data_IF_562764048562
#
_entry.id   IF_562764048562
#
_cell.length_a   1.000
_cell.length_b   1.000
_cell.length_c   1.000
_cell.angle_alpha   90.00
_cell.angle_beta   90.00
_cell.angle_gamma   90.00
#
_symmetry.space_group_name_H-M   'P 1'
#
loop_
_entity.id
_entity.type
_entity.pdbx_description
1 polymer ?
#
# COMPACT_ATOMS: atom_id res chain seq x y z
N UNK A 1 19.80 -29.22 32.37
CA UNK A 1 18.21 -28.58 30.96
C UNK A 1 18.37 -27.25 31.67
N UNK A 2 18.79 -26.47 30.72
CA UNK A 2 18.50 -25.07 30.59
C UNK A 2 17.14 -25.01 30.70
N UNK A 3 16.19 -23.99 31.35
CA UNK A 3 15.03 -23.81 31.12
C UNK A 3 14.89 -23.14 29.12
N UNK A 4 14.34 -23.95 28.78
CA UNK A 4 13.53 -22.80 27.17
C UNK A 4 14.04 -21.52 27.48
N UNK A 5 14.15 -20.59 27.00
CA UNK A 5 14.20 -18.60 27.43
C UNK A 5 12.57 -18.87 26.90
N UNK A 6 11.53 -18.30 27.70
CA UNK A 6 10.69 -17.89 26.91
C UNK A 6 9.92 -16.53 26.66
N UNK A 7 9.51 -16.43 25.49
CA UNK A 7 9.46 -14.92 25.11
C UNK A 7 7.87 -14.42 25.97
N UNK A 8 8.28 -12.96 26.43
CA UNK A 8 7.32 -12.39 27.55
C UNK A 8 6.35 -12.41 26.92
N UNK A 9 5.05 -12.24 27.48
CA UNK A 9 3.62 -11.98 26.56
C UNK A 9 2.65 -11.70 27.86
N UNK A 10 1.52 -11.22 27.25
CA UNK A 10 0.55 -11.24 28.14
C UNK A 10 -0.32 -12.44 28.46
N UNK A 11 -0.80 -12.41 29.56
CA UNK A 11 -2.05 -13.44 30.39
C UNK A 11 -2.64 -14.05 29.35
N UNK A 12 -3.51 -12.99 29.08
CA UNK A 12 -4.91 -12.75 28.47
C UNK A 12 -4.77 -13.24 27.00
N UNK A 13 -4.93 -14.16 26.13
CA UNK A 13 -4.97 -14.33 25.20
C UNK A 13 -5.85 -13.38 24.31
N UNK A 14 -5.16 -13.30 23.23
CA UNK A 14 -5.59 -12.05 22.26
C UNK A 14 -5.34 -12.92 20.32
N UNK A 15 -6.47 -12.14 19.58
CA UNK A 15 -6.33 -12.73 18.32
C UNK A 15 -5.79 -11.54 17.23
N UNK A 16 -4.97 -11.90 17.33
CA UNK A 16 -4.06 -10.30 16.49
C UNK A 16 -4.15 -10.56 14.73
N UNK A 17 -4.35 -9.10 14.48
CA UNK A 17 -4.75 -9.27 12.83
C UNK A 17 -6.57 -9.46 12.35
N UNK A 18 -7.60 -9.79 13.66
CA UNK A 18 -8.65 -10.26 13.74
C UNK A 18 -9.66 -8.98 13.63
N UNK A 19 -9.44 -7.55 14.37
CA UNK A 19 -10.28 -7.08 14.81
C UNK A 19 -9.46 -5.43 14.99
N UNK A 20 -9.91 -4.43 14.67
CA UNK A 20 -9.43 -2.79 14.73
C UNK A 20 -8.61 -2.21 16.13
N UNK A 21 -8.80 -3.35 17.13
CA UNK A 21 -7.88 -3.37 18.50
C UNK A 21 -6.71 -3.63 18.33
N UNK A 22 -6.34 -4.74 17.43
CA UNK A 22 -4.71 -5.33 17.30
C UNK A 22 -3.71 -4.27 17.44
N UNK A 23 -3.72 -3.15 16.50
CA UNK A 23 -3.10 -2.10 16.67
C UNK A 23 -2.68 -1.70 18.18
N UNK A 24 -3.71 -1.32 18.66
CA UNK A 24 -3.65 -0.77 19.77
C UNK A 24 -2.97 -1.88 21.13
N UNK A 25 -3.25 -3.21 20.89
CA UNK A 25 -3.00 -4.05 21.92
C UNK A 25 -1.89 -4.08 21.53
N UNK A 26 -1.19 -4.48 20.29
CA UNK A 26 0.23 -4.36 20.16
C UNK A 26 1.06 -3.25 20.16
N UNK A 27 0.65 -2.02 20.82
CA UNK A 27 1.42 -0.70 21.20
C UNK A 27 1.32 -0.99 22.77
N UNK A 28 0.21 -1.76 23.37
CA UNK A 28 0.11 -1.86 24.51
C UNK A 28 1.11 -3.17 25.10
N UNK A 29 1.70 -4.17 24.36
CA UNK A 29 2.53 -5.27 24.58
C UNK A 29 4.01 -4.97 24.43
N UNK A 30 3.77 -3.98 22.84
CA UNK A 30 5.54 -3.76 22.86
C UNK A 30 5.61 -2.67 23.98
N UNK A 31 5.18 -1.53 24.38
CA UNK A 31 5.42 -0.80 25.75
C UNK A 31 6.00 -1.54 26.86
N UNK A 32 4.48 -2.74 26.63
CA UNK A 32 5.36 -3.41 28.29
C UNK A 32 6.26 -4.73 28.03
N UNK A 33 6.51 -5.00 27.29
CA UNK A 33 7.12 -6.47 26.88
C UNK A 33 8.34 -6.36 26.43
N UNK A 34 8.61 -4.96 25.25
CA UNK A 34 9.43 -4.83 24.45
C UNK A 34 9.46 -5.22 22.80
N UNK A 35 10.14 -5.70 22.14
CA UNK A 35 10.39 -5.91 21.00
C UNK A 35 9.86 -7.17 20.79
N UNK A 36 10.20 -8.06 21.20
CA UNK A 36 10.13 -9.65 21.34
C UNK A 36 9.30 -9.97 22.05
N UNK A 37 8.07 -10.75 21.77
CA UNK A 37 6.63 -10.59 22.48
C UNK A 37 6.08 -11.92 22.12
N UNK A 38 5.22 -13.13 22.94
CA UNK A 38 4.17 -13.64 22.67
C UNK A 38 3.38 -13.46 22.94
N UNK A 39 1.95 -13.98 21.73
CA UNK A 39 0.63 -13.73 22.52
C UNK A 39 -0.18 -14.90 22.24
N UNK A 40 -0.98 -15.13 22.94
CA UNK A 40 -1.71 -16.43 22.94
C UNK A 40 -3.37 -16.17 21.99
N UNK A 41 -3.32 -16.69 20.62
CA UNK A 41 -3.99 -16.62 19.81
C UNK A 41 -5.55 -17.84 20.32
N UNK A 42 -6.28 -17.56 20.74
CA UNK A 42 -7.62 -17.98 21.35
C UNK A 42 -8.36 -18.78 20.10
N UNK A 43 -8.69 -18.49 19.20
CA UNK A 43 -9.58 -19.06 17.85
C UNK A 43 -8.30 -20.11 17.59
N UNK A 44 -7.22 -20.38 17.75
CA UNK A 44 -6.08 -21.16 17.38
C UNK A 44 -5.89 -22.09 18.08
N UNK A 45 -5.83 -21.68 19.06
CA UNK A 45 -4.97 -22.64 20.43
C UNK A 45 -3.53 -22.51 20.11
N UNK A 46 -2.92 -21.61 19.67
CA UNK A 46 -1.23 -21.39 19.24
C UNK A 46 -0.65 -20.00 19.76
N UNK A 47 0.47 -20.07 20.03
CA UNK A 47 0.92 -18.59 20.20
C UNK A 47 1.73 -18.21 18.91
N UNK A 48 1.19 -17.02 18.59
CA UNK A 48 2.06 -15.58 17.68
C UNK A 48 3.43 -15.26 18.70
N UNK A 49 4.18 -14.91 17.89
CA UNK A 49 5.14 -14.40 17.95
C UNK A 49 5.24 -12.66 17.33
N UNK A 50 5.72 -11.95 18.10
CA UNK A 50 5.75 -10.32 17.43
C UNK A 50 7.07 -10.09 17.60
N UNK A 51 7.72 -9.06 16.93
CA UNK A 51 8.68 -9.22 16.71
C UNK A 51 9.27 -7.57 15.81
N UNK A 52 9.50 -6.65 16.88
CA UNK A 52 9.90 -5.14 16.65
C UNK A 52 11.16 -4.48 16.41
N UNK A 53 11.93 -5.04 16.66
CA UNK A 53 13.48 -4.94 16.32
C UNK A 53 14.22 -5.22 15.16
N UNK A 54 14.31 -3.99 14.12
CA UNK A 54 14.73 -3.97 12.87
C UNK A 54 15.88 -5.16 12.30
N UNK A 55 16.76 -6.03 13.15
CA UNK A 55 17.57 -6.88 12.91
C UNK A 55 16.78 -8.12 13.20
N UNK A 56 15.57 -8.23 13.38
CA UNK A 56 14.96 -9.50 13.20
C UNK A 56 13.79 -9.68 12.30
N UNK A 57 13.43 -8.26 11.95
CA UNK A 57 12.01 -7.98 10.81
C UNK A 57 13.55 -8.03 9.83
N UNK A 58 14.76 -7.67 9.86
CA UNK A 58 15.75 -7.88 8.55
C UNK A 58 15.96 -9.55 8.29
N UNK A 59 16.30 -10.30 9.32
CA UNK A 59 15.75 -12.05 9.41
C UNK A 59 15.00 -12.19 9.03
N UNK A 60 13.97 -11.98 9.07
CA UNK A 60 12.73 -12.84 8.83
C UNK A 60 12.03 -12.17 6.75
N UNK A 61 12.24 -11.30 6.97
CA UNK A 61 12.11 -10.53 5.34
C UNK A 61 13.33 -10.90 4.54
N UNK A 62 14.34 -10.67 4.66
CA UNK A 62 15.78 -11.08 4.17
C UNK A 62 16.65 -11.93 4.03
N UNK A 63 16.98 -12.44 5.13
CA UNK A 63 18.51 -12.67 5.48
C UNK A 63 17.91 -14.56 5.90
N UNK A 64 16.74 -14.49 6.24
CA UNK A 64 16.84 -15.40 6.24
C UNK A 64 14.90 -16.04 5.83
N UNK A 65 14.64 -15.10 4.47
CA UNK A 65 13.13 -15.58 3.74
C UNK A 65 12.71 -16.51 3.50
N UNK A 66 13.72 -17.74 3.15
CA UNK A 66 13.32 -19.03 2.38
C UNK A 66 12.58 -20.13 3.85
N UNK A 67 13.09 -19.51 5.29
CA UNK A 67 12.87 -20.66 6.13
C UNK A 67 11.02 -19.23 6.55
N UNK A 68 10.48 -19.14 5.73
CA UNK A 68 9.53 -18.31 5.85
C UNK A 68 8.41 -18.44 4.78
N UNK A 69 6.92 -18.51 5.25
CA UNK A 69 5.92 -18.60 4.02
C UNK A 69 5.17 -17.43 4.77
N UNK A 70 4.15 -17.05 4.43
CA UNK A 70 2.68 -16.32 4.28
C UNK A 70 2.48 -16.53 5.62
N UNK A 71 2.22 -15.78 6.83
CA UNK A 71 1.44 -16.10 8.26
C UNK A 71 0.06 -16.11 7.82
N UNK A 72 -0.62 -16.28 9.01
CA UNK A 72 -2.07 -15.81 9.39
C UNK A 72 -2.92 -14.75 8.43
N UNK A 73 -4.14 -14.67 7.79
CA UNK A 73 -4.95 -14.02 7.56
C UNK A 73 -4.85 -13.48 5.91
N UNK A 74 -3.83 -14.41 5.67
CA UNK A 74 -3.50 -14.83 4.14
C UNK A 74 -4.52 -15.73 3.30
N UNK A 75 -5.01 -16.77 3.87
CA UNK A 75 -6.11 -17.13 3.67
C UNK A 75 -7.22 -16.86 3.45
N UNK A 76 -8.00 -16.00 4.11
CA UNK A 76 -8.60 -14.63 3.70
C UNK A 76 -8.32 -14.08 2.43
N UNK A 77 -7.67 -13.43 2.63
CA UNK A 77 -7.13 -13.20 1.52
C UNK A 77 -7.33 -13.42 -0.33
N UNK A 78 -6.63 -14.52 -0.20
CA UNK A 78 -6.61 -15.81 -0.81
C UNK A 78 -8.14 -16.07 -1.87
N UNK A 79 -9.11 -16.39 -0.66
CA UNK A 79 -10.47 -16.52 -0.98
C UNK A 79 -10.90 -15.04 -1.80
N UNK A 80 -10.58 -14.27 -1.81
CA UNK A 80 -11.14 -12.61 -2.20
C UNK A 80 -10.22 -13.19 -3.71
N UNK A 81 -9.07 -12.85 -3.95
CA UNK A 81 -7.40 -12.25 -5.06
C UNK A 81 -7.25 -13.60 -6.11
N UNK A 82 -7.74 -14.89 -5.37
CA UNK A 82 -6.72 -15.99 -6.16
C UNK A 82 -5.91 -16.38 -5.75
N UNK A 83 -4.94 -16.67 -6.70
CA UNK A 83 -3.77 -16.95 -6.33
C UNK A 83 -2.10 -16.17 -7.19
N UNK A 84 -2.46 -14.36 -7.09
CA UNK A 84 -1.88 -13.95 -7.73
C UNK A 84 0.00 -13.41 -6.29
N UNK A 85 0.58 -12.27 -7.23
CA UNK A 85 1.63 -12.22 -6.54
C UNK A 85 1.49 -12.20 -4.87
N UNK A 86 0.40 -11.52 -4.40
CA UNK A 86 0.38 -11.45 -3.37
C UNK A 86 0.23 -12.16 -2.56
N UNK A 87 -0.73 -13.48 -2.65
CA UNK A 87 -1.45 -14.30 -2.20
C UNK A 87 -0.32 -15.94 -2.36
N UNK A 88 0.17 -15.76 -3.70
CA UNK A 88 0.79 -17.21 -4.15
C UNK A 88 2.47 -17.18 -3.07
N UNK A 89 2.59 -18.37 -3.34
CA UNK A 89 3.98 -18.76 -2.80
C UNK A 89 5.03 -19.72 -3.17
N UNK A 90 6.07 -20.16 -2.86
CA UNK A 90 7.33 -21.33 -3.57
C UNK A 90 7.55 -20.80 -5.19
N UNK A 91 7.76 -21.60 -5.97
CA UNK A 91 7.90 -21.50 -6.84
C UNK A 91 7.20 -20.91 -8.23
N UNK A 92 5.88 -21.18 -7.80
CA UNK A 92 4.61 -20.03 -8.13
C UNK A 92 5.17 -18.97 -8.30
N UNK A 93 5.21 -18.31 -6.83
CA UNK A 93 5.53 -17.14 -6.26
C UNK A 93 6.90 -16.56 -7.15
N UNK A 94 7.65 -17.29 -7.14
CA UNK A 94 9.14 -16.86 -8.17
C UNK A 94 8.88 -16.67 -9.23
N UNK A 95 8.13 -17.59 -10.26
CA UNK A 95 7.97 -17.78 -11.44
C UNK A 95 6.75 -16.30 -11.69
N UNK A 96 6.09 -15.89 -11.24
CA UNK A 96 5.11 -14.90 -11.38
C UNK A 96 6.04 -13.28 -11.05
N UNK A 97 6.59 -13.09 -10.16
CA UNK A 97 7.31 -12.47 -9.59
C UNK A 97 8.66 -11.71 -11.03
N UNK A 98 8.94 -12.76 -11.12
CA UNK A 98 9.69 -12.83 -12.66
C UNK A 98 9.26 -11.99 -13.76
N UNK A 99 8.15 -12.70 -13.98
CA UNK A 99 7.36 -12.51 -15.56
C UNK A 99 6.96 -11.02 -15.04
N UNK A 100 6.42 -10.25 -13.79
CA UNK A 100 5.66 -9.14 -13.78
C UNK A 100 6.68 -8.26 -13.37
N UNK A 101 8.28 -7.91 -12.88
CA UNK A 101 8.75 -7.52 -12.19
C UNK A 101 9.49 -6.69 -13.78
N UNK A 102 9.47 -7.04 -14.89
CA UNK A 102 9.73 -5.92 -16.01
C UNK A 102 8.66 -4.82 -16.12
N UNK A 103 7.23 -5.06 -16.22
CA UNK A 103 6.40 -4.12 -16.21
C UNK A 103 6.59 -3.31 -15.28
N UNK A 104 6.96 -3.04 -13.89
CA UNK A 104 7.08 -2.62 -12.76
C UNK A 104 8.66 -1.58 -12.67
N UNK A 105 9.60 -1.22 -13.91
CA UNK A 105 10.43 -0.95 -14.04
C UNK A 105 10.27 0.54 -14.07
N UNK A 106 11.10 1.65 -13.59
CA UNK A 106 10.77 3.00 -13.62
C UNK A 106 11.02 3.33 -15.18
N UNK A 107 11.18 2.64 -16.12
CA UNK A 107 11.20 3.38 -17.47
C UNK A 107 10.06 3.01 -18.59
N UNK A 108 9.48 1.79 -17.89
CA UNK A 108 7.90 1.67 -17.93
C UNK A 108 6.50 2.24 -17.40
N UNK A 109 7.26 2.50 -15.81
CA UNK A 109 6.26 3.39 -15.15
C UNK A 109 6.15 4.39 -15.73
N UNK A 110 7.46 5.15 -16.25
CA UNK A 110 7.47 6.43 -16.46
C UNK A 110 6.33 6.62 -18.35
N UNK A 111 6.32 6.33 -18.84
CA UNK A 111 5.25 6.22 -20.10
C UNK A 111 3.70 6.14 -19.58
N UNK A 112 3.35 5.97 -18.22
CA UNK A 112 2.24 6.44 -17.28
C UNK A 112 2.33 7.58 -16.71
N UNK A 113 2.77 8.39 -17.14
CA UNK A 113 3.14 9.83 -16.77
C UNK A 113 1.34 10.99 -17.24
N UNK A 114 1.86 10.67 -18.71
CA UNK A 114 0.61 11.49 -19.39
C UNK A 114 -0.80 10.91 -18.91
N UNK A 115 -0.83 9.88 -18.05
CA UNK A 115 -2.41 9.22 -18.10
C UNK A 115 -2.42 9.66 -16.43
N UNK A 116 -1.25 9.46 -15.44
CA UNK A 116 -1.03 10.00 -14.00
C UNK A 116 -1.62 11.30 -14.39
N UNK A 117 -0.59 12.45 -15.03
CA UNK A 117 -1.21 13.95 -15.04
C UNK A 117 -2.50 14.39 -15.93
N UNK A 118 -3.28 13.58 -16.32
CA UNK A 118 -4.15 14.03 -16.93
C UNK A 118 -6.09 13.28 -15.73
N UNK A 119 -5.59 12.61 -15.41
CA UNK A 119 -6.26 11.76 -14.22
C UNK A 119 -6.00 13.52 -12.92
N UNK A 120 -5.20 13.55 -12.34
CA UNK A 120 -4.77 14.71 -11.65
C UNK A 120 -5.49 16.12 -12.30
N UNK A 121 -5.00 16.36 -13.79
CA UNK A 121 -6.05 17.45 -14.08
C UNK A 121 -7.11 18.14 -13.62
N UNK A 122 -7.93 16.16 -14.04
CA UNK A 122 -9.63 16.10 -14.13
C UNK A 122 -9.76 16.82 -12.54
N UNK A 123 -8.97 15.76 -11.77
CA UNK A 123 -9.86 16.20 -10.28
C UNK A 123 -9.05 17.66 -9.56
N UNK A 124 -8.23 18.39 -10.04
CA UNK A 124 -7.72 19.37 -10.20
C UNK A 124 -9.17 20.49 -10.61
N UNK A 125 -9.69 20.41 -11.63
CA UNK A 125 -10.57 21.11 -12.27
C UNK A 125 -12.00 20.74 -11.18
N UNK A 126 -11.97 19.88 -10.71
CA UNK A 126 -13.27 19.48 -9.81
C UNK A 126 -13.42 20.45 -8.41
N UNK A 127 -11.77 20.39 -8.18
CA UNK A 127 -11.62 20.73 -6.62
C UNK A 127 -11.77 22.27 -7.24
N UNK A 128 -11.75 22.63 -8.60
CA UNK A 128 -11.19 24.69 -8.84
C UNK A 128 -12.91 24.72 -8.63
N UNK A 129 -13.93 23.62 -9.17
CA UNK A 129 -15.73 23.88 -8.81
C UNK A 129 -16.08 24.09 -7.65
N UNK A 130 -15.43 23.30 -6.86
CA UNK A 130 -16.24 22.99 -5.30
C UNK A 130 -15.26 24.45 -4.30
N UNK A 131 -14.24 24.70 -5.40
CA UNK A 131 -13.56 25.97 -4.36
C UNK A 131 -14.45 27.21 -4.79
N UNK A 132 -14.87 27.07 -5.86
CA UNK A 132 -15.64 28.46 -6.32
C UNK A 132 -17.01 28.47 -5.95
N UNK A 133 -17.69 27.42 -5.27
CA UNK A 133 -18.76 27.43 -5.17
C UNK A 133 -18.58 27.80 -3.13
N UNK A 134 -17.32 27.28 -2.77
CA UNK A 134 -17.36 27.18 -1.09
C UNK A 134 -17.73 25.80 -0.52
N UNK A 135 -17.58 24.57 -1.54
CA UNK A 135 -17.86 23.26 -1.08
C UNK A 135 -16.58 23.22 -0.25
N UNK A 136 -17.07 22.05 0.31
CA UNK A 136 -16.16 21.00 1.15
C UNK A 136 -15.72 19.97 0.39
N UNK A 137 -14.55 19.71 -0.11
CA UNK A 137 -13.91 17.99 -1.00
C UNK A 137 -13.62 16.97 0.05
N UNK A 138 -14.11 16.01 -0.05
CA UNK A 138 -14.14 14.89 0.75
C UNK A 138 -12.90 14.31 0.02
N UNK A 139 -11.98 14.32 0.67
CA UNK A 139 -10.04 13.99 0.63
C UNK A 139 -10.43 12.22 0.09
N UNK A 140 -10.84 11.66 1.00
CA UNK A 140 -10.89 9.97 1.63
C UNK A 140 -12.07 9.67 -0.10
N UNK A 141 -12.77 10.22 -0.24
CA UNK A 141 -13.17 9.84 -1.28
C UNK A 141 -12.49 9.99 -2.76
N UNK A 142 -12.35 11.33 -2.78
CA UNK A 142 -11.64 11.67 -3.88
C UNK A 142 -10.16 11.17 -4.27
N UNK A 143 -9.13 10.99 -3.44
CA UNK A 143 -8.44 10.05 -3.13
C UNK A 143 -8.48 8.78 -3.73
N UNK A 144 -9.52 7.77 -3.30
CA UNK A 144 -10.02 6.81 -3.83
C UNK A 144 -10.39 6.55 -4.48
N UNK A 145 -11.38 7.89 -5.59
CA UNK A 145 -11.30 7.38 -6.95
C UNK A 145 -10.19 7.98 -8.00
N UNK A 146 -9.89 8.74 -7.19
CA UNK A 146 -8.48 9.41 -8.28
C UNK A 146 -7.78 7.69 -8.81
N UNK A 147 -7.45 7.27 -7.16
CA UNK A 147 -6.10 5.92 -7.64
C UNK A 147 -7.06 4.56 -8.47
N UNK A 148 -8.03 4.56 -8.07
CA UNK A 148 -9.17 3.42 -8.30
C UNK A 148 -8.90 4.09 -10.20
N UNK A 149 -9.33 5.02 -10.55
CA UNK A 149 -9.11 5.58 -12.10
C UNK A 149 -7.65 5.26 -12.42
N UNK A 150 -6.30 5.88 -12.01
CA UNK A 150 -5.27 5.39 -12.57
C UNK A 150 -5.02 4.07 -12.21
N UNK A 151 -5.46 3.17 -12.08
CA UNK A 151 -4.67 2.12 -11.42
C UNK A 151 -5.74 1.11 -13.12
N UNK A 152 -7.08 1.48 -12.70
CA UNK A 152 -7.97 0.74 -14.04
C UNK A 152 -7.32 1.28 -15.29
N UNK A 153 -7.05 2.59 -15.55
CA UNK A 153 -6.73 2.77 -17.00
C UNK A 153 -5.36 2.43 -16.74
N UNK A 154 -4.53 1.60 -15.79
CA UNK A 154 -2.52 1.68 -16.21
C UNK A 154 -3.08 0.05 -16.31
N UNK A 155 -4.04 -0.79 -16.06
CA UNK A 155 -4.03 -1.91 -16.08
C UNK A 155 -4.98 -2.58 -17.74
N UNK A 156 -6.11 -1.48 -18.02
CA UNK A 156 -7.23 -1.89 -19.30
C UNK A 156 -6.80 -1.26 -20.21
N UNK A 157 -6.03 0.35 -20.65
CA UNK A 157 -5.58 1.44 -20.88
C UNK A 157 -7.18 1.67 -21.82
N UNK A 158 -7.65 1.24 -23.09
CA UNK A 158 -8.79 1.92 -23.78
C UNK A 158 -9.82 0.97 -23.91
N UNK A 159 -9.61 -0.27 -23.15
CA UNK A 159 -10.36 -0.73 -22.97
C UNK A 159 -11.82 -0.33 -21.68
N UNK A 160 -11.22 -0.33 -20.67
CA UNK A 160 -12.20 0.32 -19.66
C UNK A 160 -13.11 1.43 -19.98
N UNK A 161 -12.75 2.85 -21.14
CA UNK A 161 -14.04 3.24 -21.55
C UNK A 161 -14.99 2.35 -22.74
N UNK A 162 -14.42 1.64 -23.14
CA UNK A 162 -15.26 0.80 -23.78
C UNK A 162 -16.07 -0.52 -23.29
N UNK A 163 -15.86 -0.56 -21.59
CA UNK A 163 -16.70 -1.43 -20.56
C UNK A 163 -17.55 -0.61 -20.03
N UNK A 164 -16.97 1.18 -19.84
CA UNK A 164 -17.79 1.50 -19.33
C UNK A 164 -19.08 2.04 -19.75
N UNK A 165 -19.17 2.33 -21.97
CA UNK A 165 -19.82 2.65 -22.31
C UNK A 165 -20.88 1.53 -23.07
N UNK A 166 -20.27 0.01 -22.47
CA UNK A 166 -20.98 -1.33 -23.07
C UNK A 166 -21.88 -0.80 -21.79
N UNK A 167 -21.99 -0.85 -20.13
CA UNK A 167 -22.52 -1.17 -19.18
C UNK A 167 -23.49 -0.04 -18.59
N UNK A 168 -22.84 1.26 -19.22
CA UNK A 168 -23.64 2.72 -18.52
C UNK A 168 -22.76 3.03 -17.11
N UNK A 169 -21.76 2.36 -16.80
CA UNK A 169 -21.02 2.42 -15.37
C UNK A 169 -19.32 1.88 -15.33
N UNK A 170 -19.14 2.53 -14.36
CA UNK A 170 -17.60 1.55 -14.19
C UNK A 170 -17.98 0.59 -13.11
N UNK A 171 -17.73 -0.75 -13.81
CA UNK A 171 -18.18 -2.00 -12.88
C UNK A 171 -17.11 -2.09 -11.78
N UNK A 172 -15.98 -0.86 -11.68
CA UNK A 172 -15.30 -1.39 -10.59
C UNK A 172 -15.13 -0.64 -9.81
N UNK A 173 -16.39 0.59 -9.58
CA UNK A 173 -16.63 1.83 -8.58
C UNK A 173 -17.08 0.96 -7.27
N UNK A 174 -17.48 -0.80 -7.46
CA UNK A 174 -17.85 -0.81 -6.02
C UNK A 174 -16.22 -1.39 -5.57
N UNK A 175 -15.31 -1.35 -5.67
CA UNK A 175 -14.06 -1.42 -4.82
C UNK A 175 -13.29 -0.28 -4.13
N UNK A 176 -13.90 1.17 -4.41
CA UNK A 176 -13.74 2.67 -4.04
C UNK A 176 -14.82 3.29 -3.42
N UNK A 177 -16.70 2.40 -3.50
CA UNK A 177 -17.38 2.92 -3.33
C UNK A 177 -17.99 2.15 -1.91
N UNK A 178 -17.75 1.00 -1.86
CA UNK A 178 -18.06 -0.07 -0.65
C UNK A 178 -17.27 0.24 -0.05
N UNK A 179 -17.44 0.40 1.84
CA UNK A 179 -16.57 0.61 2.74
C UNK A 179 -16.76 -0.64 3.68
N UNK A 180 -17.04 -1.31 3.51
CA UNK A 180 -17.37 -2.74 3.82
C UNK A 180 -16.82 -3.66 3.13
N UNK A 181 -15.28 -4.49 3.79
CA UNK A 181 -14.80 -5.66 3.28
C UNK A 181 -15.69 -6.60 3.80
N UNK A 182 -17.14 -6.64 3.19
CA UNK A 182 -18.19 -8.23 3.32
C UNK A 182 -18.03 -9.13 2.58
N UNK A 183 -19.18 -10.10 2.79
CA UNK A 183 -19.28 -11.31 1.89
C UNK A 183 -19.80 -10.88 0.78
N UNK A 184 -20.83 -9.78 0.72
CA UNK A 184 -21.68 -9.10 -0.49
C UNK A 184 -20.60 -8.23 -1.22
N UNK A 185 -19.85 -7.54 -0.50
CA UNK A 185 -18.42 -6.83 -1.07
C UNK A 185 -17.62 -8.26 -2.02
N UNK A 186 -17.27 -9.08 -1.33
CA UNK A 186 -16.83 -10.52 -1.99
C UNK A 186 -17.29 -11.16 -3.25
N UNK A 187 -18.50 -10.81 -2.94
CA UNK A 187 -19.39 -11.92 -4.22
C UNK A 187 -19.33 -10.72 -5.49
N UNK A 188 -19.50 -9.55 -5.06
CA UNK A 188 -19.71 -8.63 -6.21
C UNK A 188 -18.38 -7.99 -6.51
N UNK A 189 -17.15 -8.34 -6.23
CA UNK A 189 -16.06 -8.00 -6.22
C UNK A 189 -15.24 -9.70 -7.31
N UNK A 190 -15.40 -10.88 -6.95
CA UNK A 190 -15.98 -12.23 -7.52
C UNK A 190 -16.30 -11.82 -9.07
N UNK A 191 -17.22 -11.00 -8.98
CA UNK A 191 -18.02 -10.87 -10.31
C UNK A 191 -17.15 -10.24 -11.69
N UNK A 192 -16.65 -9.31 -10.99
CA UNK A 192 -15.81 -9.00 -12.04
C UNK A 192 -14.28 -9.52 -12.98
N UNK A 193 -14.48 -10.86 -12.24
CA UNK A 193 -13.60 -11.73 -12.65
C UNK A 193 -13.67 -11.99 -14.25
N UNK A 194 -15.06 -12.44 -14.15
CA UNK A 194 -15.61 -12.60 -15.66
C UNK A 194 -15.92 -11.30 -16.61
N UNK A 195 -15.95 -10.10 -16.22
CA UNK A 195 -15.47 -9.22 -17.24
C UNK A 195 -13.74 -9.35 -17.75
N UNK A 196 -13.02 -9.44 -16.42
CA UNK A 196 -11.17 -9.60 -17.19
C UNK A 196 -11.27 -10.65 -17.87
N UNK A 197 -12.10 -11.78 -17.66
CA UNK A 197 -11.57 -13.00 -18.58
C UNK A 197 -12.39 -12.64 -19.69
N UNK A 198 -13.84 -11.61 -20.08
CA UNK A 198 -13.93 -11.82 -21.50
C UNK A 198 -13.15 -11.07 -22.52
N UNK A 199 -12.22 -9.96 -21.69
CA UNK A 199 -11.78 -9.04 -21.88
C UNK A 199 -10.17 -9.61 -22.52
N UNK A 200 -10.01 -10.50 -21.67
CA UNK A 200 -8.67 -11.36 -22.17
C UNK A 200 -9.18 -12.01 -23.42
N UNK A 201 -9.82 -13.29 -23.15
CA UNK A 201 -10.00 -13.61 -24.61
C UNK A 201 -10.60 -12.68 -25.69
N UNK A 202 -11.19 -11.99 -25.45
CA UNK A 202 -11.12 -10.66 -26.68
C UNK A 202 -9.81 -10.60 -27.38
N UNK A 203 -9.05 -9.90 -26.37
CA UNK A 203 -7.92 -9.28 -26.59
C UNK A 203 -7.11 -10.29 -27.38
N UNK A 204 -6.99 -11.85 -27.59
CA UNK A 204 -6.55 -12.81 -28.35
C UNK A 204 -7.46 -13.10 -29.23
N UNK A 205 -8.59 -12.72 -29.36
CA UNK A 205 -9.25 -13.23 -30.90
C UNK A 205 -9.22 -11.38 -31.65
N UNK A 206 -8.96 -10.31 -31.32
CA UNK A 206 -8.61 -9.53 -31.76
C UNK A 206 -7.51 -8.69 -31.56
N UNK A 207 -5.80 -9.08 -32.16
CA UNK A 207 -4.84 -8.41 -31.22
C UNK A 207 -4.69 -6.86 -32.22
N UNK A 208 -5.13 -5.95 -30.87
CA UNK A 208 -4.50 -4.06 -31.14
C UNK A 208 -3.32 -4.19 -30.36
N UNK A 209 -2.93 -3.09 -30.59
CA UNK A 209 -1.45 -2.79 -30.38
C UNK A 209 -1.80 -1.73 -29.05
N UNK A 210 -1.53 -2.89 -27.65
CA UNK A 210 -1.96 -1.87 -26.39
C UNK A 210 -0.90 -1.47 -25.49
N UNK A 211 -1.09 -0.62 -25.14
CA UNK A 211 -0.32 -0.14 -23.93
C UNK A 211 -0.39 0.38 -22.09
N UNK A 212 -0.64 -1.35 -21.71
CA UNK A 212 -1.27 -1.44 -20.49
C UNK A 212 -0.78 -2.43 -20.04
N UNK A 213 -1.07 -2.84 -18.21
CA UNK A 213 -0.02 -3.77 -17.96
C UNK A 213 -1.15 -5.14 -18.14
N UNK A 214 -2.22 -5.21 -18.90
CA UNK A 214 -2.89 -6.32 -18.94
C UNK A 214 -2.26 -6.73 -20.17
N UNK A 215 -1.82 -6.05 -21.51
CA UNK A 215 -1.05 -6.37 -22.36
C UNK A 215 0.49 -7.10 -21.96
N UNK A 216 0.88 -6.64 -20.93
CA UNK A 216 2.42 -6.76 -20.73
C UNK A 216 2.07 -8.16 -19.98
N UNK A 217 1.24 -8.59 -19.21
CA UNK A 217 0.99 -9.78 -18.67
C UNK A 217 0.77 -10.93 -19.41
N UNK A 218 0.06 -10.34 -20.32
CA UNK A 218 -0.17 -11.26 -21.98
C UNK A 218 0.91 -11.84 -22.93
N UNK A 219 2.06 -10.80 -22.63
CA UNK A 219 3.15 -10.40 -23.43
C UNK A 219 4.28 -11.60 -22.83
N UNK A 220 3.97 -11.37 -21.52
CA UNK A 220 5.15 -11.88 -20.50
C UNK A 220 5.41 -13.58 -20.87
N UNK A 221 6.69 -13.88 -20.60
CA UNK A 221 7.01 -15.36 -20.85
C UNK A 221 8.07 -15.55 -19.25
N UNK A 222 8.35 -16.93 -18.85
CA UNK A 222 8.95 -17.20 -18.08
C UNK A 222 10.54 -17.49 -18.88
N UNK A 223 10.89 -17.09 -18.09
CA UNK A 223 12.92 -17.54 -18.66
C UNK A 223 13.58 -18.44 -18.87
N UNK A 224 12.73 -19.66 -17.96
CA UNK A 224 13.41 -21.17 -18.09
C UNK A 224 12.50 -21.67 -18.81
N UNK A 225 11.19 -21.59 -19.25
CA UNK A 225 10.33 -22.61 -19.89
C UNK A 225 9.94 -21.97 -20.98
N UNK A 226 9.93 -20.45 -21.19
CA UNK A 226 9.17 -19.81 -22.20
C UNK A 226 7.81 -19.80 -21.99
N UNK A 227 7.73 -20.25 -21.03
CA UNK A 227 5.98 -20.39 -21.31
C UNK A 227 5.38 -19.32 -20.45
N UNK A 228 3.75 -19.10 -21.20
CA UNK A 228 3.12 -17.52 -20.69
C UNK A 228 2.26 -17.79 -19.19
N UNK A 229 1.62 -16.91 -19.26
CA UNK A 229 0.60 -17.09 -17.52
C UNK A 229 -0.48 -17.86 -18.84
N UNK A 230 -0.76 -18.54 -17.96
CA UNK A 230 -2.52 -19.01 -18.28
C UNK A 230 -3.38 -18.14 -17.88
N UNK A 231 -4.69 -17.82 -18.40
CA UNK A 231 -5.92 -16.61 -18.55
C UNK A 231 -6.10 -16.71 -17.12
N UNK A 232 -6.42 -17.72 -15.81
CA UNK A 232 -6.59 -18.20 -14.58
C UNK A 232 -5.41 -17.54 -13.80
N UNK A 233 -4.26 -17.48 -14.06
CA UNK A 233 -2.89 -16.86 -13.71
C UNK A 233 -3.25 -14.62 -14.03
N UNK A 234 -3.77 -14.34 -14.98
CA UNK A 234 -3.36 -13.34 -15.64
C UNK A 234 -4.78 -12.66 -14.49
N UNK A 235 -5.86 -13.48 -14.19
CA UNK A 235 -7.28 -12.97 -14.14
C UNK A 235 -6.76 -12.87 -12.37
N UNK A 236 -6.25 -13.70 -11.49
CA UNK A 236 -5.49 -13.65 -10.27
C UNK A 236 -4.80 -12.33 -10.32
N UNK A 237 -3.87 -12.38 -11.06
CA UNK A 237 -3.17 -10.90 -11.14
C UNK A 237 -3.22 -9.50 -10.97
N UNK A 238 -4.21 -9.28 -12.20
CA UNK A 238 -5.14 -8.19 -12.43
C UNK A 238 -5.91 -8.11 -11.77
N UNK A 239 -6.66 -8.48 -10.71
CA UNK A 239 -7.42 -8.44 -9.03
C UNK A 239 -7.11 -8.39 -8.40
N UNK A 240 -5.34 -8.87 -8.34
CA UNK A 240 -4.55 -7.97 -7.03
C UNK A 240 -3.97 -7.15 -7.09
N UNK A 241 -3.74 -6.73 -8.35
CA UNK A 241 -3.38 -5.49 -9.13
C UNK A 241 -4.32 -4.46 -8.76
N UNK A 242 -5.91 -4.42 -8.89
CA UNK A 242 -6.20 -2.87 -8.57
C UNK A 242 -6.80 -3.28 -7.29
N UNK A 243 -6.61 -4.08 -6.24
CA UNK A 243 -7.01 -4.07 -5.08
C UNK A 243 -5.57 -3.35 -4.22
N UNK A 244 -4.12 -3.87 -4.67
CA UNK A 244 -3.15 -3.27 -4.00
C UNK A 244 -2.88 -2.45 -4.48
N UNK A 245 -3.42 -1.67 -5.71
CA UNK A 245 -3.08 -0.12 -6.27
C UNK A 245 -3.23 0.94 -5.82
N UNK A 246 -4.66 0.31 -5.51
CA UNK A 246 -6.24 1.69 -5.17
C UNK A 246 -6.01 1.64 -3.97
N UNK A 247 -6.16 0.84 -2.98
CA UNK A 247 -6.67 1.54 -1.25
C UNK A 247 -4.97 1.91 -0.82
N UNK A 248 -3.81 1.47 -0.75
CA UNK A 248 -2.83 1.57 -0.27
C UNK A 248 -2.49 2.77 -0.42
N UNK A 249 -2.46 3.40 -1.90
CA UNK A 249 -2.46 4.49 -2.55
C UNK A 249 -3.49 5.39 -2.05
N UNK A 250 -4.85 5.42 -1.83
CA UNK A 250 -5.59 6.08 -1.55
C UNK A 250 -5.18 6.79 -0.05
N UNK A 251 -5.25 5.55 0.85
CA UNK A 251 -4.77 6.02 2.03
C UNK A 251 -3.68 7.01 2.71
N UNK A 252 -2.20 6.55 1.75
CA UNK A 252 -1.42 7.21 2.18
C UNK A 252 -1.46 9.01 1.28
N UNK A 253 -2.46 9.07 0.69
CA UNK A 253 -2.81 10.57 0.34
C UNK A 253 -3.91 10.73 1.37
N UNK A 254 -4.79 10.41 1.84
CA UNK A 254 -5.65 10.69 2.31
C UNK A 254 -4.86 11.32 3.64
N UNK A 255 -4.12 10.08 4.56
CA UNK A 255 -3.19 10.41 6.15
C UNK A 255 -1.99 11.90 5.28
N UNK A 256 -1.19 11.71 4.26
CA UNK A 256 -0.50 13.08 4.28
C UNK A 256 -1.19 14.23 4.07
N UNK A 257 -2.59 14.59 3.46
CA UNK A 257 -3.52 15.66 3.16
C UNK A 257 -3.85 15.75 5.04
N UNK A 258 -4.47 15.10 5.92
CA UNK A 258 -4.76 15.27 7.08
C UNK A 258 -3.20 15.72 7.89
N UNK A 259 -2.33 15.31 7.64
CA UNK A 259 -0.90 15.44 8.27
C UNK A 259 -0.27 17.04 7.72
N UNK A 260 -0.69 17.55 6.74
CA UNK A 260 -0.39 18.78 6.37
C UNK A 260 -1.47 19.51 6.92
N UNK A 261 -2.93 19.33 7.31
CA UNK A 261 -3.92 20.51 7.80
C UNK A 261 -3.95 20.56 9.19
N UNK A 262 -3.00 19.91 9.67
CA UNK A 262 -2.19 19.96 10.85
C UNK A 262 -0.62 20.56 11.40
N UNK A 263 -0.41 20.86 9.84
CA UNK A 263 0.79 21.13 9.83
C UNK A 263 1.02 22.47 8.71
N UNK A 264 0.61 23.55 8.82
CA UNK A 264 0.47 24.62 7.99
C UNK A 264 1.78 25.06 7.40
N UNK A 265 2.69 25.61 8.34
CA UNK A 265 4.06 25.75 8.37
C UNK A 265 4.91 24.62 6.94
N UNK A 266 4.75 23.43 7.12
CA UNK A 266 4.74 22.22 6.56
C UNK A 266 4.40 22.41 4.86
N UNK A 267 2.91 22.40 5.12
CA UNK A 267 2.11 22.88 3.92
C UNK A 267 2.54 23.95 3.21
N UNK A 268 2.75 25.36 3.68
CA UNK A 268 3.28 26.46 2.86
C UNK A 268 4.58 25.69 2.47
N UNK A 269 6.07 25.25 3.31
CA UNK A 269 7.30 24.85 2.47
C UNK A 269 6.39 23.89 1.20
N UNK A 270 5.84 23.02 1.20
CA UNK A 270 5.13 22.03 0.15
C UNK A 270 5.46 22.97 -0.51
N UNK A 271 4.12 24.11 -0.29
CA UNK A 271 3.76 24.24 -1.88
C UNK A 271 4.77 25.73 -2.42
N UNK A 272 5.72 26.05 -1.67
CA UNK A 272 6.39 26.76 -2.40
C UNK A 272 7.34 25.68 -3.40
N UNK A 273 8.13 24.74 -3.01
CA UNK A 273 8.72 24.05 -3.62
C UNK A 273 7.64 23.28 -5.04
N UNK A 274 6.74 23.00 -4.74
CA UNK A 274 5.35 22.70 -5.73
C UNK A 274 5.61 23.20 -6.95
N UNK A 275 5.60 24.95 -6.53
CA UNK A 275 5.73 25.97 -7.45
C UNK A 275 6.67 26.23 -8.16
N UNK A 276 8.05 25.34 -7.95
CA UNK A 276 8.90 25.08 -8.69
C UNK A 276 9.13 23.98 -9.57
N UNK A 277 7.90 22.62 -9.32
CA UNK A 277 7.55 21.51 -9.91
C UNK A 277 7.27 22.19 -11.62
N UNK A 278 7.53 20.97 -12.71
CA UNK A 278 6.78 21.00 -13.65
C UNK A 278 5.82 20.79 -13.45
N UNK A 279 3.74 21.13 -14.83
CA UNK A 279 2.71 20.84 -14.59
C UNK A 279 2.76 19.40 -14.31
N UNK A 280 1.78 18.54 -13.89
CA UNK A 280 1.83 17.50 -13.52
C UNK A 280 2.02 16.03 -14.66
N UNK A 281 1.30 16.72 -16.29
CA UNK A 281 1.33 16.08 -17.31
C UNK A 281 2.85 15.91 -18.15
N UNK A 282 3.67 16.83 -17.34
CA UNK A 282 4.86 17.21 -18.09
C UNK A 282 6.14 16.30 -16.98
N UNK A 283 5.51 15.84 -15.98
CA UNK A 283 6.67 15.40 -14.67
C UNK A 283 6.56 14.24 -15.05
N UNK A 284 8.25 13.71 -15.16
CA UNK A 284 8.45 12.44 -15.65
C UNK A 284 9.00 11.76 -13.66
N UNK A 285 9.22 10.51 -13.77
CA UNK A 285 9.12 9.64 -12.70
C UNK A 285 10.55 9.84 -11.63
N UNK A 286 11.49 10.41 -12.64
CA UNK A 286 12.76 10.72 -11.58
C UNK A 286 12.72 11.76 -11.44
N UNK A 287 12.17 13.09 -12.34
CA UNK A 287 11.81 14.61 -11.92
C UNK A 287 10.50 14.55 -10.60
N UNK A 288 9.68 13.97 -10.39
CA UNK A 288 9.06 13.46 -9.40
C UNK A 288 10.11 13.03 -7.77
N UNK A 289 10.48 12.27 -7.71
CA UNK A 289 11.33 11.41 -7.03
C UNK A 289 12.22 12.32 -6.35
N UNK A 290 12.70 13.32 -7.35
CA UNK A 290 14.17 14.36 -7.11
C UNK A 290 13.16 15.54 -6.50
N UNK A 291 11.62 15.47 -6.55
CA UNK A 291 10.99 16.85 -5.73
C UNK A 291 11.27 16.76 -4.24
N UNK A 292 12.27 17.05 -3.62
CA UNK A 292 13.45 17.21 -2.48
C UNK A 292 12.19 16.86 -1.18
N UNK A 293 11.78 18.85 -0.83
CA UNK A 293 10.59 18.50 0.25
C UNK A 293 9.57 17.73 0.01
N UNK A 294 8.83 17.46 -1.58
CA UNK A 294 7.61 16.69 -1.12
C UNK A 294 7.48 15.34 -1.24
N UNK A 295 8.61 14.92 -1.35
CA UNK A 295 9.49 13.29 -1.50
C UNK A 295 9.50 13.19 0.37
N UNK A 296 9.81 14.02 0.93
CA UNK A 296 10.13 13.79 2.57
C UNK A 296 9.07 13.78 2.83
N UNK A 297 7.80 14.77 2.60
CA UNK A 297 6.69 14.71 3.18
C UNK A 297 5.41 13.12 3.27
N UNK A 298 5.80 12.88 1.67
CA UNK A 298 5.43 11.70 0.97
C UNK A 298 5.95 10.35 2.39
N UNK A 299 7.52 10.38 2.92
CA UNK A 299 8.14 9.39 3.38
C UNK A 299 8.00 9.75 4.61
N UNK A 300 7.59 10.83 5.58
CA UNK A 300 7.61 10.91 6.71
C UNK A 300 5.73 10.76 6.90
N UNK A 301 4.66 10.46 6.23
CA UNK A 301 3.16 10.58 6.20
C UNK A 301 3.51 9.15 5.81
N UNK A 302 4.08 8.68 5.26
CA UNK A 302 4.37 6.66 4.97
C UNK A 302 4.61 5.84 6.16
N UNK A 303 5.87 6.47 7.11
CA UNK A 303 6.00 6.54 8.37
C UNK A 303 4.97 6.37 9.45
N UNK A 304 4.72 7.67 9.71
CA UNK A 304 3.69 7.68 10.52
C UNK A 304 1.97 6.81 9.99
N UNK A 305 2.12 6.99 8.96
CA UNK A 305 0.50 5.84 8.64
C UNK A 305 0.74 4.86 7.68
N UNK A 306 1.77 4.04 7.64
CA UNK A 306 2.24 2.99 6.01
C UNK A 306 0.78 2.00 6.28
N UNK A 307 0.39 1.93 5.15
CA UNK A 307 -1.27 1.07 4.87
C UNK A 307 -0.74 -0.12 5.19
N UNK A 308 0.65 -0.57 4.66
CA UNK A 308 0.95 -2.29 5.35
C UNK A 308 1.13 -2.22 6.50
N UNK A 309 0.43 -2.06 7.80
CA UNK A 309 0.95 -1.70 8.69
C UNK A 309 1.65 -3.25 9.22
N UNK A 310 0.71 -4.42 9.23
CA UNK A 310 1.61 -5.19 9.73
C UNK A 310 1.20 -6.31 8.21
N UNK A 311 2.46 -7.27 8.83
CA UNK A 311 2.73 -8.37 7.99
C UNK A 311 2.88 -9.31 8.74
N UNK A 312 2.59 -10.72 8.13
CA UNK A 312 2.49 -11.71 8.97
C UNK A 312 3.65 -13.08 7.80
N UNK A 313 4.39 -13.53 8.84
CA UNK A 313 5.16 -14.66 8.72
C UNK A 313 5.24 -15.88 9.17
N UNK A 314 5.05 -17.45 8.81
CA UNK A 314 5.09 -18.72 9.40
C UNK A 314 6.56 -19.39 9.22
N UNK A 315 6.88 -19.96 10.28
CA UNK A 315 8.25 -20.61 10.28
C UNK A 315 8.06 -21.57 9.25
N UNK A 316 8.84 -22.53 8.58
CA UNK A 316 8.86 -23.47 8.00
C UNK A 316 9.70 -24.56 9.48
N UNK A 317 10.89 -23.91 9.52
CA UNK A 317 11.42 -24.95 10.62
C UNK A 317 12.16 -24.22 11.56
N UNK A 318 12.86 -24.49 12.81
CA UNK A 318 13.17 -23.70 14.19
C UNK A 318 13.79 -22.64 13.66
N UNK A 319 14.08 -21.44 14.36
CA UNK A 319 14.46 -19.87 14.15
C UNK A 319 14.93 -19.78 15.70
N UNK A 320 15.85 -18.74 15.60
CA UNK A 320 15.67 -17.86 16.97
C UNK A 320 15.64 -16.53 16.24
N UNK A 321 14.65 -15.44 17.26
CA UNK A 321 14.58 -13.94 17.14
C UNK A 321 13.96 -13.78 18.19
N UNK A 322 15.05 -12.12 18.44
CA UNK A 322 14.97 -11.58 19.77
C UNK A 322 15.87 -12.20 21.25
N UNK A 323 16.79 -13.41 20.62
CA UNK A 323 17.53 -13.81 21.47
C UNK A 323 16.36 -15.44 22.01
N UNK A 324 15.41 -15.61 21.62
CA UNK A 324 14.40 -16.61 21.47
C UNK A 324 14.40 -17.69 20.65
N UNK A 325 13.91 -18.89 20.85
CA UNK A 325 13.99 -19.99 20.39
C UNK A 325 12.33 -20.07 19.57
N UNK A 326 12.29 -20.09 18.28
CA UNK A 326 11.24 -19.96 17.65
C UNK A 326 10.71 -21.70 17.04
N UNK A 327 9.80 -22.21 17.40
CA UNK A 327 9.26 -23.75 16.79
C UNK A 327 8.63 -23.70 15.25
N UNK A 328 9.12 -24.46 14.87
CA UNK A 328 8.30 -24.84 13.50
C UNK A 328 6.82 -24.29 13.50
N UNK A 329 6.44 -23.42 12.54
CA UNK A 329 4.64 -23.27 12.21
C UNK A 329 4.49 -22.32 13.25
N UNK A 330 5.01 -21.51 13.63
CA UNK A 330 5.14 -20.32 14.63
C UNK A 330 4.68 -19.33 13.19
N UNK A 331 3.80 -18.21 13.61
CA UNK A 331 3.45 -16.92 13.04
C UNK A 331 4.12 -15.58 13.99
N UNK A 332 4.73 -15.42 13.00
CA UNK A 332 5.71 -14.15 13.00
C UNK A 332 4.85 -12.89 12.65
N UNK A 333 4.28 -11.61 13.27
CA UNK A 333 3.86 -10.55 13.20
C UNK A 333 5.12 -9.51 13.81
N UNK A 334 4.75 -8.58 12.36
CA UNK A 334 6.04 -7.71 11.85
C UNK A 334 4.84 -6.73 11.99
N UNK A 335 5.03 -5.65 12.56
CA UNK A 335 4.15 -4.25 12.49
C UNK A 335 5.20 -2.93 12.12
N UNK A 336 5.01 -2.49 10.63
CA UNK A 336 5.67 -1.60 10.40
C UNK A 336 4.92 -0.17 11.26
N UNK A 337 3.51 -0.14 11.82
CA UNK A 337 3.27 0.96 12.11
C UNK A 337 4.13 1.41 13.58
N UNK A 338 4.34 0.00 14.41
CA UNK A 338 5.47 0.51 15.95
C UNK A 338 6.79 0.19 15.04
N UNK A 339 7.32 -0.20 14.52
CA UNK A 339 8.81 -0.54 13.62
C UNK A 339 8.94 1.21 13.53
N UNK A 340 8.15 1.87 12.72
CA UNK A 340 8.27 3.46 12.01
C UNK A 340 8.17 4.33 13.73
N UNK A 341 8.12 3.88 14.38
CA UNK A 341 7.73 4.03 15.61
C UNK A 341 8.93 4.30 16.95
N UNK A 342 9.64 3.19 16.41
CA UNK A 342 10.62 2.58 17.98
C UNK A 342 11.14 3.44 18.31
N UNK A 343 11.65 3.86 19.94
CA UNK A 343 11.81 4.60 20.14
C UNK A 343 13.72 4.82 19.90
N UNK A 344 14.61 4.02 19.98
CA UNK A 344 15.86 3.41 19.89
C UNK A 344 16.19 4.09 18.68
N UNK A 345 15.47 4.02 17.49
CA UNK A 345 15.59 4.56 15.71
C UNK A 345 15.15 5.19 15.37
N UNK A 346 13.97 6.34 15.93
CA UNK A 346 12.91 7.44 15.62
C UNK A 346 13.04 8.27 16.64
N UNK A 347 13.60 9.48 17.05
CA UNK A 347 13.64 10.67 17.86
C UNK A 347 12.43 11.25 17.34
N UNK A 348 11.87 11.43 18.64
CA UNK A 348 10.37 12.15 18.66
C UNK A 348 9.29 11.47 17.87
N UNK A 349 9.49 10.04 17.59
CA UNK A 349 8.71 9.45 16.91
C UNK A 349 6.88 9.42 16.56
N UNK A 350 6.28 10.13 17.27
CA UNK A 350 4.74 10.68 16.90
C UNK A 350 4.84 11.91 16.37
N UNK A 351 5.93 12.73 16.35
CA UNK A 351 6.39 14.23 15.22
C UNK A 351 6.49 14.15 14.13
N UNK A 352 5.61 14.69 12.91
CA UNK A 352 5.76 14.69 11.76
C UNK A 352 6.45 15.68 11.23
N UNK A 353 7.73 15.41 11.07
CA UNK A 353 9.07 16.06 10.82
C UNK A 353 9.87 15.39 9.81
N UNK A 354 9.55 15.68 8.13
CA UNK A 354 9.78 14.95 6.99
C UNK A 354 11.29 15.79 6.87
N UNK A 355 12.00 16.60 7.48
CA UNK A 355 13.09 16.65 7.89
C UNK A 355 14.41 15.62 7.63
N UNK A 356 13.61 14.67 9.02
CA UNK A 356 13.73 13.52 9.06
C UNK A 356 14.93 12.23 7.62
N UNK A 357 14.06 12.98 6.58
CA UNK A 357 14.44 12.28 5.55
C UNK A 357 15.45 13.03 4.85
N UNK A 358 16.28 13.72 5.13
CA UNK A 358 17.21 14.35 4.32
C UNK A 358 18.35 13.72 4.39
N UNK A 359 19.41 13.81 3.40
CA UNK A 359 20.14 12.46 3.23
C UNK A 359 21.46 12.11 4.36
N UNK A 360 21.64 13.01 5.60
CA UNK A 360 22.38 12.79 6.10
C UNK A 360 21.57 11.29 7.62
N UNK A 361 20.34 12.27 7.52
CA UNK A 361 19.19 11.02 8.35
C UNK A 361 18.81 9.91 8.14
N UNK A 362 18.86 9.59 6.99
CA UNK A 362 18.81 8.56 6.08
C UNK A 362 20.01 7.29 5.96
N UNK A 363 20.90 8.29 6.03
CA UNK A 363 22.69 7.19 6.34
C UNK A 363 23.13 6.47 7.74
N UNK A 364 22.59 7.66 8.93
CA UNK A 364 22.54 7.38 9.77
C UNK A 364 21.71 5.99 10.22
N UNK A 365 20.79 6.35 9.73
CA UNK A 365 19.50 5.19 10.51
C UNK A 365 19.58 3.71 10.21
N UNK A 366 19.15 3.05 10.65
CA UNK A 366 19.03 1.41 10.90
C UNK A 366 18.22 1.40 9.71
N UNK A 367 18.87 1.00 8.22
CA UNK A 367 17.66 0.41 7.01
C UNK A 367 16.31 -0.33 7.11
N UNK A 368 16.40 -1.21 8.28
CA UNK A 368 15.24 -2.06 8.34
C UNK A 368 14.27 -1.23 9.22
N UNK A 369 14.55 -0.22 9.98
CA UNK A 369 13.69 0.76 10.32
C UNK A 369 12.79 1.45 10.23
N UNK A 370 13.03 1.28 8.68
CA UNK A 370 11.64 2.09 7.21
C UNK A 370 11.54 1.11 6.81
N UNK A 371 10.59 0.81 6.86
CA UNK A 371 10.07 -0.26 5.75
C UNK A 371 8.65 -0.67 4.88
N UNK A 372 7.84 0.63 4.68
CA UNK A 372 6.54 1.23 4.13
C UNK A 372 6.07 0.31 2.60
N UNK A 373 7.23 -0.21 2.16
CA UNK A 373 6.71 -1.05 1.30
C UNK A 373 7.74 -2.72 1.35
N UNK A 374 7.88 -2.88 2.75
CA UNK A 374 8.57 -4.01 3.32
C UNK A 374 9.96 -3.88 2.51
N UNK A 375 10.36 -5.30 2.45
CA UNK A 375 11.83 -5.36 2.18
C UNK A 375 11.74 -6.97 2.02
N UNK A 376 12.80 -7.25 0.82
CA UNK A 376 13.89 -8.70 0.31
C UNK A 376 12.80 -9.19 -0.37
N UNK A 377 12.98 -10.27 -0.90
CA UNK A 377 12.18 -10.62 -2.65
C UNK A 377 10.67 -10.15 -2.40
N UNK A 378 10.13 -10.00 -1.39
CA UNK A 378 8.83 -9.81 -0.96
C UNK A 378 8.11 -8.47 -1.23
N UNK A 379 9.07 -7.68 -1.13
CA UNK A 379 9.38 -6.06 -1.73
C UNK A 379 8.35 -5.89 -2.83
N UNK A 380 7.36 -4.53 -2.41
CA UNK A 380 6.21 -4.21 -2.98
C UNK A 380 6.56 -3.65 -4.52
N UNK A 381 6.47 -4.69 -5.48
CA UNK A 381 6.10 -4.59 -6.90
C UNK A 381 5.86 -3.36 -7.48
N UNK A 382 4.75 -2.51 -6.95
CA UNK A 382 4.28 -1.27 -7.04
C UNK A 382 4.65 -0.24 -6.40
N UNK A 383 6.01 -0.33 -6.10
CA UNK A 383 6.49 0.75 -5.41
C UNK A 383 7.13 2.18 -6.28
N UNK A 384 7.66 2.01 -7.23
CA UNK A 384 7.50 2.73 -8.47
C UNK A 384 6.71 3.92 -8.79
N UNK A 385 5.38 3.12 -9.25
CA UNK A 385 4.14 3.73 -10.34
C UNK A 385 3.59 4.05 -8.55
N UNK A 386 3.03 3.37 -7.45
CA UNK A 386 2.84 4.25 -6.01
C UNK A 386 3.15 5.66 -5.81
N UNK A 387 4.67 5.89 -5.70
CA UNK A 387 5.44 6.75 -5.49
C UNK A 387 5.07 8.02 -6.60
N UNK A 388 5.73 7.67 -8.09
CA UNK A 388 4.88 8.76 -8.73
C UNK A 388 3.57 9.28 -8.59
N UNK A 389 2.98 8.12 -8.39
CA UNK A 389 1.21 8.59 -8.68
C UNK A 389 0.97 9.89 -7.30
N UNK A 390 1.32 9.54 -6.00
CA UNK A 390 1.30 10.56 -5.18
C UNK A 390 2.18 11.21 -4.92
N UNK A 391 3.58 11.70 -5.50
CA UNK A 391 3.89 12.86 -6.02
C UNK A 391 3.97 13.62 -6.84
N UNK A 392 3.07 13.22 -7.63
CA UNK A 392 2.50 14.32 -9.13
C UNK A 392 0.77 14.59 -8.40
N UNK A 393 0.18 13.81 -7.76
CA UNK A 393 -0.94 14.63 -7.26
C UNK A 393 -0.93 15.30 -5.72
N UNK A 394 0.19 15.19 -5.00
CA UNK A 394 0.82 15.83 -4.18
C UNK A 394 1.00 17.23 -4.41
N UNK A 395 2.16 17.51 -5.97
CA UNK A 395 2.53 18.66 -6.32
C UNK A 395 1.71 19.59 -7.26
N UNK A 396 0.92 18.25 -8.12
CA UNK A 396 -0.26 19.15 -8.74
C UNK A 396 -1.41 19.31 -7.99
N UNK A 397 -1.57 19.23 -6.71
CA UNK A 397 -2.63 20.09 -6.20
C UNK A 397 -2.51 20.86 -5.33
N UNK A 398 -0.87 20.72 -4.53
CA UNK A 398 -0.19 22.31 -3.75
C UNK A 398 -0.10 23.21 -4.54
N UNK A 399 0.14 23.46 -6.42
CA UNK A 399 0.26 24.25 -7.02
C UNK A 399 -0.90 25.05 -7.18
N UNK A 400 -1.94 24.23 -7.03
CA UNK A 400 -3.63 25.24 -7.42
C UNK A 400 -4.40 25.28 -6.02
N UNK A 401 -3.66 24.84 -4.73
CA UNK A 401 -4.96 25.09 -3.51
C UNK A 401 -4.52 25.09 -2.65
N UNK A 402 -5.09 25.79 -1.41
CA UNK A 402 -5.01 25.76 -0.39
C UNK A 402 -5.83 24.81 0.50
N UNK A 403 -5.70 23.88 1.08
CA UNK A 403 -6.55 22.87 1.96
C UNK A 403 -6.40 23.28 3.31
N UNK A 404 -7.76 23.40 4.19
CA UNK A 404 -8.24 23.55 5.78
C UNK A 404 -8.96 22.64 5.96
N UNK A 405 -8.59 21.92 7.24
CA UNK A 405 -9.76 20.97 7.24
C UNK A 405 -11.39 22.02 7.61
N UNK A 406 -12.39 21.50 7.39
CA UNK A 406 -13.78 21.69 7.31
C UNK A 406 -14.37 22.15 9.23
N UNK A 407 -13.83 20.76 9.55
CA UNK A 407 -13.97 20.67 10.84
C UNK A 407 -13.00 20.37 11.90
N UNK A 408 -12.76 20.42 13.26
CA UNK A 408 -12.44 19.81 13.97
C UNK A 408 -12.51 18.40 15.07
N UNK A 409 -13.42 17.71 14.23
CA UNK A 409 -14.29 16.16 14.79
C UNK A 409 -12.71 15.58 14.55
N UNK A 410 -13.21 14.61 15.65
CA UNK A 410 -11.81 13.44 16.04
C UNK A 410 -11.99 12.51 14.66
N UNK A 411 -10.72 12.34 14.05
CA UNK A 411 -11.00 11.19 13.13
C UNK A 411 -9.78 9.96 13.52
N UNK A 412 -11.28 8.80 13.20
CA UNK A 412 -10.79 7.17 13.71
C UNK A 412 -9.86 6.73 12.55
N UNK A 413 -9.19 5.93 13.53
CA UNK A 413 -8.32 4.97 12.41
C UNK A 413 -8.85 3.95 12.59
N UNK A 414 -8.48 3.12 11.25
CA UNK A 414 -9.01 2.06 11.26
C UNK A 414 -8.20 0.93 10.61
N UNK A 415 -7.45 -0.42 11.67
CA UNK A 415 -6.23 -0.63 11.23
C UNK A 415 -6.68 -2.30 10.67
N UNK A 416 -6.88 -2.49 9.79
CA UNK A 416 -7.88 -4.03 9.44
C UNK A 416 -6.88 -3.90 8.15
N UNK A 417 -7.03 -4.68 6.93
CA UNK A 417 -6.25 -5.12 6.02
C UNK A 417 -5.09 -3.97 5.39
N UNK A 418 -5.58 -2.88 5.71
CA UNK A 418 -5.10 -1.36 5.75
C UNK A 418 -5.44 -0.37 6.80
N UNK A 419 -4.54 0.27 7.03
CA UNK A 419 -4.09 1.70 7.78
C UNK A 419 -4.93 2.34 7.31
N UNK A 420 -6.54 3.11 7.42
CA UNK A 420 -6.96 4.09 6.75
C UNK A 420 -7.58 4.38 7.79
N UNK A 421 -8.13 6.41 7.56
CA UNK A 421 -9.41 6.90 7.86
C UNK A 421 -10.59 6.29 7.57
N UNK A 422 -11.34 5.83 9.46
CA UNK A 422 -12.96 5.03 9.00
C UNK A 422 -13.43 6.47 8.93
N UNK A 423 -13.24 7.71 8.92
CA UNK A 423 -14.41 8.84 8.72
C UNK A 423 -13.54 9.49 7.09
N UNK A 424 -14.67 10.67 7.20
CA UNK A 424 -14.27 11.60 6.14
C UNK A 424 -13.15 12.59 6.43
N UNK A 425 -12.60 12.71 5.38
CA UNK A 425 -11.28 14.00 5.90
C UNK A 425 -12.06 14.95 5.23
N UNK A 426 -13.25 15.64 5.35
CA UNK A 426 -13.44 16.64 4.65
C UNK A 426 -13.00 17.85 4.58
N UNK A 427 -12.45 18.89 3.68
CA UNK A 427 -11.45 19.94 3.86
C UNK A 427 -11.89 21.04 2.67
N UNK A 428 -12.06 22.11 3.17
CA UNK A 428 -12.18 23.67 2.59
C UNK A 428 -10.59 23.70 1.11
N UNK A 429 -11.37 24.56 0.35
CA UNK A 429 -10.60 24.31 -0.56
C UNK A 429 -10.36 25.52 -1.11
N UNK A 430 -9.69 26.54 -0.92
CA UNK A 430 -9.40 27.74 -2.02
C UNK A 430 -8.22 27.92 -3.08
N UNK A 431 -8.53 27.92 -3.83
CA UNK A 431 -7.14 28.69 -5.02
C UNK A 431 -6.69 29.41 -4.79
N UNK A 432 -5.16 29.02 -5.18
CA UNK A 432 -3.80 30.07 -5.39
C UNK A 432 -4.27 30.88 -6.68
#
# INVERSE_FOLDING_TARGET
MQAALIPPGPEQGFDLGGSDESLARMREYGARYGDTYRVFAPARGVYNLVINHPDDVRRVLLSNHRNYTKGEGMDRVKILLGNGIMTSEGDFWRRQRRMMQPSFHRRVIDRFASLIGTVNDKFSERWADKARRGEAVNITDDTSELTLEIVLHSIFGTDLARLEKQLGVNPFEVVAKEPTRDLKFAFRFRSLTRLVADLIARRRLEPEEHFDFLAMLMASGDRETGAGMSDREMIDEVMTLIVAGHETTASSLTWTWYLLSQHPEIAAQLRREADQAPAANATSIDMALAAGFVHQVLQESLRLYPPGWLFTRRTLEADELGGFPVAPRTDVFICPYLLHRHPAFWDDPEEFRPRRFDAVDVEERHRFAYIPFSVGPRHCIGENIAMFEMLVHLTAMAQRFELTRSDDAPLEMEAQINLRLRSNLLMMVKKR
#
